data_IF_734326726957
#
_entry.id   IF_734326726957
#
_cell.length_a   1.000
_cell.length_b   1.000
_cell.length_c   1.000
_cell.angle_alpha   90.00
_cell.angle_beta   90.00
_cell.angle_gamma   90.00
#
_symmetry.space_group_name_H-M   'P 1'
#
loop_
_entity.id
_entity.type
_entity.pdbx_description
1 polymer ?
#
# COMPACT_ATOMS: atom_id res chain seq x y z
N UNK A 1 33.64 -32.92 27.28
CA UNK A 1 32.76 -31.71 27.18
C UNK A 1 31.93 -32.11 26.68
N UNK A 2 31.14 -32.27 24.90
CA UNK A 2 30.45 -32.14 24.68
C UNK A 2 29.06 -33.26 25.01
N UNK A 3 30.12 -34.41 25.05
CA UNK A 3 29.39 -35.56 25.49
C UNK A 3 28.73 -35.68 26.83
N UNK A 4 29.21 -35.07 27.65
CA UNK A 4 28.82 -34.19 29.65
C UNK A 4 27.26 -33.42 28.97
N UNK A 5 27.61 -32.79 28.09
CA UNK A 5 26.47 -31.83 27.62
C UNK A 5 25.28 -32.03 26.95
N UNK A 6 25.44 -33.13 26.28
CA UNK A 6 24.30 -34.16 26.08
C UNK A 6 23.48 -35.23 26.71
N UNK A 7 24.46 -35.75 27.57
CA UNK A 7 23.77 -36.52 28.67
C UNK A 7 23.11 -35.49 29.66
N UNK A 8 23.45 -34.71 30.08
CA UNK A 8 22.77 -33.49 31.20
C UNK A 8 21.11 -32.98 30.00
N UNK A 9 21.37 -32.99 28.83
CA UNK A 9 20.39 -32.70 28.05
C UNK A 9 19.31 -33.40 27.86
N UNK A 10 20.02 -34.48 27.72
CA UNK A 10 18.57 -35.93 27.57
C UNK A 10 18.04 -36.04 28.76
N UNK A 11 19.22 -35.73 30.06
CA UNK A 11 18.08 -36.65 31.41
C UNK A 11 17.38 -35.53 32.07
N UNK A 12 17.50 -34.31 31.39
CA UNK A 12 16.85 -32.84 31.54
C UNK A 12 15.83 -32.37 30.03
N UNK A 13 15.58 -33.44 29.38
CA UNK A 13 14.47 -33.10 27.97
C UNK A 13 13.87 -32.35 27.99
N UNK A 14 12.76 -32.93 29.46
CA UNK A 14 11.64 -31.78 29.22
C UNK A 14 11.52 -29.95 29.56
N UNK A 15 12.85 -29.66 29.49
CA UNK A 15 13.61 -28.50 30.17
C UNK A 15 13.87 -28.28 28.89
N UNK A 16 13.75 -28.71 27.74
CA UNK A 16 14.22 -28.81 26.65
C UNK A 16 13.41 -28.56 25.16
N UNK A 17 12.92 -27.60 24.99
CA UNK A 17 11.91 -27.27 24.01
C UNK A 17 12.78 -27.23 22.67
N UNK A 18 11.57 -27.84 21.52
CA UNK A 18 12.32 -27.55 20.18
C UNK A 18 10.51 -27.52 19.65
N UNK A 19 10.50 -26.13 18.54
CA UNK A 19 9.79 -25.96 18.24
C UNK A 19 9.71 -24.69 16.82
N UNK A 20 8.26 -25.12 15.78
CA UNK A 20 8.92 -23.84 14.98
C UNK A 20 8.01 -22.25 15.77
N UNK A 21 8.45 -21.25 15.06
CA UNK A 21 8.02 -20.03 16.07
C UNK A 21 6.53 -20.01 15.97
N UNK A 22 5.63 -20.48 15.18
CA UNK A 22 4.57 -20.46 14.84
C UNK A 22 3.85 -21.41 15.66
N UNK A 23 4.16 -22.54 16.73
CA UNK A 23 3.98 -23.04 17.69
C UNK A 23 4.05 -22.79 18.80
N UNK A 24 5.20 -22.33 19.06
CA UNK A 24 5.45 -21.28 20.22
C UNK A 24 4.40 -20.34 20.57
N UNK A 25 4.48 -19.71 18.82
CA UNK A 25 3.24 -18.47 19.34
C UNK A 25 1.86 -18.80 19.79
N UNK A 26 1.49 -19.94 19.64
CA UNK A 26 0.33 -20.62 19.68
C UNK A 26 0.33 -21.36 21.00
N UNK A 27 0.98 -21.57 21.50
CA UNK A 27 1.64 -22.08 22.96
C UNK A 27 1.55 -20.25 24.03
N UNK A 28 2.05 -19.87 23.38
CA UNK A 28 1.50 -18.58 23.93
C UNK A 28 -0.04 -17.74 24.01
N UNK A 29 -0.53 -17.74 23.02
CA UNK A 29 -2.10 -17.40 23.07
C UNK A 29 -2.85 -18.57 23.66
N UNK A 30 -2.69 -19.59 23.76
CA UNK A 30 -3.53 -21.06 24.64
C UNK A 30 -3.42 -20.38 25.81
N UNK A 31 -2.04 -20.69 26.24
CA UNK A 31 -1.24 -19.81 27.78
C UNK A 31 -1.90 -18.16 28.30
N UNK A 32 -2.43 -17.15 27.37
CA UNK A 32 -2.70 -16.24 27.63
C UNK A 32 -4.05 -15.84 26.97
N UNK A 33 -5.19 -16.56 27.15
CA UNK A 33 -6.39 -16.46 25.46
C UNK A 33 -6.90 -15.24 26.68
N UNK A 34 -7.51 -15.71 28.10
CA UNK A 34 -8.18 -14.83 28.68
C UNK A 34 -7.57 -13.35 28.42
N UNK A 35 -5.85 -13.14 28.58
CA UNK A 35 -5.63 -11.68 29.15
C UNK A 35 -5.50 -10.87 27.55
N UNK A 36 -5.64 -12.32 26.41
CA UNK A 36 -5.66 -11.11 24.87
C UNK A 36 -6.62 -11.09 24.34
N UNK A 37 -7.99 -11.25 25.30
CA UNK A 37 -9.41 -11.31 25.06
C UNK A 37 -9.75 -12.43 24.27
N UNK A 38 -8.91 -13.18 24.10
CA UNK A 38 -9.62 -14.31 22.86
C UNK A 38 -10.68 -15.44 23.46
N UNK A 39 -11.81 -15.64 22.94
CA UNK A 39 -12.74 -16.67 23.55
C UNK A 39 -11.60 -17.66 24.18
N UNK A 40 -11.68 -18.53 25.28
CA UNK A 40 -11.36 -19.49 25.32
C UNK A 40 -11.31 -20.60 24.80
N UNK A 41 -12.61 -20.86 24.10
CA UNK A 41 -12.70 -21.92 23.02
C UNK A 41 -12.88 -21.92 21.89
N UNK A 42 -12.25 -20.87 21.12
CA UNK A 42 -11.52 -20.76 20.00
C UNK A 42 -11.28 -21.96 19.46
N UNK A 43 -11.72 -22.19 18.12
CA UNK A 43 -10.77 -23.10 17.18
C UNK A 43 -9.81 -22.71 16.54
N UNK A 44 -8.66 -23.32 16.06
CA UNK A 44 -7.47 -22.74 15.04
C UNK A 44 -7.60 -23.17 13.89
N UNK A 45 -7.55 -22.02 13.10
CA UNK A 45 -7.32 -22.30 11.28
C UNK A 45 -6.12 -22.39 11.30
N UNK A 46 -5.23 -23.68 10.69
CA UNK A 46 -4.18 -23.40 9.84
C UNK A 46 -4.35 -22.75 8.78
N UNK A 47 -5.37 -23.24 8.16
CA UNK A 47 -5.72 -23.20 6.78
C UNK A 47 -6.60 -21.89 6.20
N UNK A 48 -5.42 -20.82 6.44
CA UNK A 48 -5.72 -19.14 6.62
C UNK A 48 -6.45 -19.25 4.78
N UNK A 49 -5.98 -19.57 3.66
CA UNK A 49 -6.09 -19.50 2.56
C UNK A 49 -7.86 -20.32 2.38
N UNK A 50 -8.21 -21.17 3.00
CA UNK A 50 -9.72 -21.62 2.71
C UNK A 50 -10.57 -20.40 3.38
N UNK A 51 -9.98 -20.18 4.69
CA UNK A 51 -11.18 -18.95 5.33
C UNK A 51 -11.08 -17.68 4.08
N UNK A 52 -10.07 -17.43 4.01
CA UNK A 52 -10.10 -16.44 2.81
C UNK A 52 -10.94 -16.57 1.57
N UNK A 53 -10.51 -17.55 1.26
CA UNK A 53 -11.66 -18.26 -0.03
C UNK A 53 -13.27 -18.12 0.39
N UNK A 54 -13.24 -18.78 1.32
CA UNK A 54 -14.95 -18.39 1.86
C UNK A 54 -15.09 -17.08 2.17
N UNK A 55 -14.96 -16.13 2.20
CA UNK A 55 -14.89 -14.40 2.60
C UNK A 55 -14.99 -14.20 1.30
N UNK A 56 -13.80 -14.29 0.08
CA UNK A 56 -14.80 -13.83 -1.03
C UNK A 56 -15.70 -14.45 -1.81
N UNK A 57 -15.96 -15.65 -1.45
CA UNK A 57 -17.18 -16.33 -2.24
C UNK A 57 -18.23 -15.55 -1.42
N UNK A 58 -18.01 -15.39 0.02
CA UNK A 58 -19.18 -14.70 0.14
C UNK A 58 -19.75 -13.48 0.05
N UNK A 59 -18.50 -12.51 -0.29
CA UNK A 59 -18.74 -11.04 -0.61
C UNK A 59 -19.27 -11.15 -2.19
N UNK A 60 -19.00 -12.19 -2.71
CA UNK A 60 -19.73 -12.39 -4.42
C UNK A 60 -20.98 -12.64 -4.29
N UNK A 61 -21.32 -13.67 -3.49
CA UNK A 61 -22.84 -14.25 -2.96
C UNK A 61 -23.57 -13.44 -2.93
N UNK A 62 -23.17 -12.33 -1.90
CA UNK A 62 -24.03 -11.19 -1.74
C UNK A 62 -24.57 -10.02 -2.90
N UNK A 63 -23.81 -10.47 -3.95
CA UNK A 63 -24.10 -9.27 -4.93
C UNK A 63 -25.97 -9.73 -5.60
N UNK A 64 -26.60 -9.04 -5.66
CA UNK A 64 -28.20 -9.29 -5.56
C UNK A 64 -29.12 -8.70 -4.77
N UNK A 65 -28.15 -9.48 -3.64
CA UNK A 65 -28.93 -8.90 -2.01
C UNK A 65 -28.33 -7.43 -1.93
N UNK A 66 -26.94 -6.71 -1.22
CA UNK A 66 -26.57 -5.61 -1.45
C UNK A 66 -26.38 -4.69 -2.33
N UNK A 67 -27.93 -3.91 -3.04
CA UNK A 67 -27.51 -2.49 -3.84
C UNK A 67 -26.24 -1.82 -3.88
N UNK A 68 -25.15 -1.43 -2.74
CA UNK A 68 -23.89 -1.01 -2.65
C UNK A 68 -22.75 -1.91 -3.29
N UNK A 69 -22.83 -2.89 -2.77
CA UNK A 69 -21.48 -3.98 -2.79
C UNK A 69 -21.74 -4.59 -4.54
N UNK A 70 -23.45 -4.66 -4.39
CA UNK A 70 -23.58 -5.04 -5.92
C UNK A 70 -22.89 -3.87 -7.04
N UNK A 71 -23.24 -3.07 -6.90
CA UNK A 71 -22.84 -1.40 -7.98
C UNK A 71 -21.48 -1.60 -7.88
N UNK A 72 -20.71 -1.85 -7.30
CA UNK A 72 -19.30 -1.94 -6.71
C UNK A 72 -18.49 -2.92 -7.29
N UNK A 73 -19.05 -4.45 -7.40
CA UNK A 73 -18.47 -5.45 -8.45
C UNK A 73 -18.77 -5.01 -9.81
N UNK A 74 -19.93 -4.74 -10.07
CA UNK A 74 -20.41 -4.13 -11.03
C UNK A 74 -19.27 -3.42 -11.82
N UNK A 75 -18.96 -2.21 -11.01
CA UNK A 75 -17.81 -0.94 -11.46
C UNK A 75 -16.55 -1.69 -11.60
N UNK A 76 -16.41 -2.92 -10.76
CA UNK A 76 -14.87 -3.08 -10.93
C UNK A 76 -14.90 -3.94 -12.12
N UNK A 77 -15.49 -4.73 -12.28
CA UNK A 77 -15.72 -5.88 -13.45
C UNK A 77 -15.50 -5.16 -14.97
N UNK A 78 -16.68 -3.37 -14.80
CA UNK A 78 -16.63 -2.82 -16.14
C UNK A 78 -15.17 -2.11 -16.11
N UNK A 79 -14.63 -2.05 -15.21
CA UNK A 79 -13.00 -1.10 -15.31
C UNK A 79 -12.35 -2.26 -15.38
N UNK A 80 -12.49 -3.49 -15.29
CA UNK A 80 -11.16 -4.28 -15.99
C UNK A 80 -11.48 -4.66 -17.45
N UNK A 81 -12.80 -4.44 -17.77
CA UNK A 81 -13.08 -4.94 -19.20
C UNK A 81 -12.73 -3.40 -19.78
N UNK A 82 -12.18 -2.29 -19.56
CA UNK A 82 -11.81 -0.53 -20.21
C UNK A 82 -9.99 -1.27 -20.18
N UNK A 83 -9.77 -1.97 -19.35
CA UNK A 83 -8.29 -2.08 -19.13
C UNK A 83 -7.67 -3.87 -19.94
N UNK A 84 -8.64 -3.65 -20.91
CA UNK A 84 -8.45 -4.94 -21.49
C UNK A 84 -7.51 -6.32 -20.15
N UNK A 85 -8.84 -6.44 -18.97
CA UNK A 85 -8.39 -7.43 -19.06
C UNK A 85 -9.91 -8.43 -18.58
N UNK A 86 -10.11 -9.60 -17.88
CA UNK A 86 -10.98 -10.54 -17.80
C UNK A 86 -12.09 -9.65 -17.04
N UNK A 87 -13.81 -9.92 -17.06
CA UNK A 87 -14.73 -9.77 -16.94
C UNK A 87 -14.73 -10.30 -15.20
N UNK A 88 -14.43 -11.50 -15.10
CA UNK A 88 -14.38 -12.14 -14.10
C UNK A 88 -13.54 -11.54 -12.83
N UNK A 89 -13.85 -11.19 -11.60
CA UNK A 89 -12.95 -10.52 -10.64
C UNK A 89 -12.82 -11.30 -9.87
N UNK A 90 -13.17 -12.46 -9.66
CA UNK A 90 -13.06 -13.57 -8.36
C UNK A 90 -11.64 -14.12 -8.21
N UNK A 91 -11.09 -14.13 -9.42
CA UNK A 91 -9.60 -14.58 -9.09
C UNK A 91 -8.65 -13.43 -8.90
N UNK A 92 -8.92 -12.47 -9.85
CA UNK A 92 -8.28 -11.46 -8.75
C UNK A 92 -8.31 -10.75 -7.63
N UNK A 93 -9.88 -10.84 -7.01
CA UNK A 93 -9.75 -10.36 -5.55
C UNK A 93 -9.43 -11.56 -4.59
N UNK A 94 -9.34 -12.81 -5.43
CA UNK A 94 -8.79 -14.21 -4.12
C UNK A 94 -7.12 -13.91 -4.36
N UNK A 95 -6.76 -13.48 -5.49
CA UNK A 95 -4.99 -12.98 -5.36
C UNK A 95 -5.02 -11.73 -4.39
N UNK A 96 -5.43 -10.82 -4.51
CA UNK A 96 -5.17 -9.75 -3.86
C UNK A 96 -5.43 -9.67 -2.24
N UNK A 97 -6.90 -10.36 -1.90
CA UNK A 97 -7.16 -10.49 -0.48
C UNK A 97 -6.13 -11.54 0.32
N UNK A 98 -5.23 -12.06 -0.25
CA UNK A 98 -4.00 -13.08 0.10
C UNK A 98 -3.21 -11.55 0.96
N UNK A 99 -3.34 -10.43 0.61
CA UNK A 99 -2.44 -9.66 1.17
C UNK A 99 -3.36 -9.16 2.75
N UNK A 100 -4.00 -9.18 2.78
CA UNK A 100 -5.07 -8.76 4.34
C UNK A 100 -4.68 -10.02 5.61
N UNK A 101 -3.86 -11.10 5.12
CA UNK A 101 -3.43 -11.73 6.32
C UNK A 101 -1.91 -11.57 6.14
N UNK A 102 -1.49 -10.77 5.62
CA UNK A 102 0.05 -10.41 5.34
C UNK A 102 0.43 -9.39 6.49
N UNK A 103 0.98 -9.92 7.51
CA UNK A 103 1.41 -8.98 8.82
C UNK A 103 2.26 -7.35 8.77
N UNK A 104 3.08 -7.21 6.96
CA UNK A 104 3.73 -6.13 6.88
C UNK A 104 2.95 -5.24 6.06
N UNK A 105 1.59 -5.65 5.99
CA UNK A 105 0.84 -4.56 5.43
C UNK A 105 -0.63 -4.10 6.28
N UNK A 106 -0.31 -4.85 7.16
CA UNK A 106 -1.95 -4.28 8.27
C UNK A 106 -1.88 -2.84 9.13
N UNK A 107 -0.89 -2.10 8.79
CA UNK A 107 -1.13 -0.68 9.45
C UNK A 107 -1.79 0.33 8.34
N UNK A 108 -1.78 -0.19 7.26
CA UNK A 108 -2.15 0.55 6.19
C UNK A 108 -3.70 -0.07 6.32
N UNK A 109 -4.07 -1.55 6.41
CA UNK A 109 -5.19 -1.49 6.35
C UNK A 109 -6.21 -1.55 7.25
N UNK A 110 -5.65 -0.97 8.68
CA UNK A 110 -6.28 -0.31 10.07
C UNK A 110 -6.72 0.94 9.42
N UNK A 111 -5.54 1.66 8.76
CA UNK A 111 -6.53 3.49 8.58
C UNK A 111 -7.47 3.14 7.89
N UNK A 112 -8.32 2.07 6.75
CA UNK A 112 -9.44 2.31 6.08
C UNK A 112 -10.43 1.21 6.64
N UNK A 113 -10.25 -0.04 7.46
CA UNK A 113 -10.65 -0.88 8.00
C UNK A 113 -12.33 0.06 8.75
N UNK A 114 -12.67 0.65 8.93
CA UNK A 114 -14.18 1.16 9.42
C UNK A 114 -14.87 1.89 8.39
N UNK A 115 -14.20 1.94 7.16
CA UNK A 115 -14.28 2.82 5.79
C UNK A 115 -15.79 1.87 5.22
N UNK A 116 -16.93 2.47 4.95
CA UNK A 116 -17.74 2.12 4.58
C UNK A 116 -17.26 1.63 2.81
N UNK A 117 -18.22 1.41 2.11
CA UNK A 117 -18.39 1.39 0.51
C UNK A 117 -18.82 2.89 0.14
N UNK A 118 -19.81 3.59 0.44
CA UNK A 118 -20.40 4.93 0.27
C UNK A 118 -19.19 5.81 0.57
N UNK A 119 -18.04 5.42 1.75
CA UNK A 119 -16.77 6.59 1.53
C UNK A 119 -16.33 6.13 1.45
N UNK A 120 -16.36 5.30 0.54
CA UNK A 120 -15.01 5.00 -1.12
C UNK A 120 -15.09 5.76 -1.80
N UNK A 121 -16.84 5.57 -2.20
CA UNK A 121 -17.14 6.13 -3.67
C UNK A 121 -16.93 7.58 -3.63
N UNK A 122 -17.37 8.66 -1.81
CA UNK A 122 -17.17 9.55 -1.92
C UNK A 122 -15.46 10.53 -2.01
N UNK A 123 -14.78 9.40 -1.64
CA UNK A 123 -12.90 9.57 -1.88
C UNK A 123 -12.67 9.88 -2.76
N UNK A 124 -13.58 8.59 -3.99
CA UNK A 124 -13.12 8.88 -5.27
C UNK A 124 -13.70 9.97 -6.11
N UNK A 125 -14.68 10.27 -5.88
CA UNK A 125 -15.59 11.65 -6.69
C UNK A 125 -14.19 12.59 -5.87
N UNK A 126 -13.78 12.98 -4.51
CA UNK A 126 -12.56 14.11 -3.96
C UNK A 126 -11.86 13.54 -5.29
N UNK A 127 -11.18 12.42 -5.60
CA UNK A 127 -9.64 12.21 -6.04
C UNK A 127 -10.39 12.55 -7.18
N UNK A 128 -11.12 12.14 -8.15
CA UNK A 128 -11.34 12.84 -9.71
C UNK A 128 -11.42 14.20 -10.07
N UNK A 129 -11.76 14.91 -8.86
CA UNK A 129 -11.84 16.43 -8.70
C UNK A 129 -10.74 16.94 -8.66
N UNK A 130 -9.81 16.59 -7.74
CA UNK A 130 -8.39 16.95 -7.51
C UNK A 130 -7.73 16.34 -8.95
N UNK A 131 -7.95 15.34 -9.44
CA UNK A 131 -6.83 15.09 -10.34
C UNK A 131 -7.40 16.37 -11.84
N UNK A 132 -8.46 16.68 -12.01
CA UNK A 132 -9.22 17.47 -13.04
C UNK A 132 -8.27 18.83 -12.45
N UNK A 133 -8.56 19.58 -11.08
CA UNK A 133 -7.57 20.35 -10.71
C UNK A 133 -6.16 20.44 -11.24
N UNK A 134 -4.93 19.54 -10.61
CA UNK A 134 -3.78 19.34 -10.76
C UNK A 134 -3.50 19.23 -12.31
N UNK A 135 -4.11 18.70 -13.19
CA UNK A 135 -4.35 18.81 -14.78
C UNK A 135 -3.98 20.39 -14.89
N UNK A 136 -5.25 21.10 -14.37
CA UNK A 136 -5.73 21.93 -14.95
C UNK A 136 -4.00 23.21 -14.40
N UNK A 137 -3.94 23.13 -12.99
CA UNK A 137 -2.76 23.62 -12.66
C UNK A 137 -1.87 23.61 -12.89
N UNK A 138 -1.08 22.58 -13.61
CA UNK A 138 -0.14 22.15 -14.30
C UNK A 138 -0.30 22.81 -16.03
N UNK A 139 -1.15 22.61 -16.21
CA UNK A 139 -1.04 23.94 -17.56
C UNK A 139 -1.57 25.11 -17.48
N UNK A 140 -1.99 25.61 -16.60
CA UNK A 140 -1.79 27.10 -16.80
C UNK A 140 -0.48 27.36 -16.20
N UNK A 141 0.15 26.79 -15.24
CA UNK A 141 1.33 27.07 -14.71
C UNK A 141 2.27 26.79 -16.30
N UNK A 142 2.24 25.88 -16.71
CA UNK A 142 3.09 25.80 -18.28
C UNK A 142 3.07 27.03 -19.27
N UNK A 143 1.39 27.34 -19.12
CA UNK A 143 1.04 28.65 -19.85
C UNK A 143 2.06 29.69 -19.57
N UNK A 144 1.76 30.24 -18.69
CA UNK A 144 2.71 31.19 -17.54
C UNK A 144 4.17 31.36 -18.37
N UNK A 145 5.28 30.09 -18.04
CA UNK A 145 5.99 29.51 -18.55
C UNK A 145 6.18 30.28 -20.01
N UNK A 146 5.66 29.79 -20.40
CA UNK A 146 5.62 29.89 -22.24
C UNK A 146 5.58 31.03 -22.23
N UNK A 147 4.48 32.19 -21.57
CA UNK A 147 4.36 33.50 -21.99
C UNK A 147 5.61 34.50 -21.45
N UNK A 148 5.90 34.19 -20.54
CA UNK A 148 7.18 34.48 -19.62
C UNK A 148 7.94 34.62 -21.20
N UNK A 149 8.44 33.33 -21.72
CA UNK A 149 9.44 33.61 -22.66
C UNK A 149 8.88 34.74 -23.88
N UNK A 150 7.50 34.82 -24.13
CA UNK A 150 7.53 35.74 -25.46
C UNK A 150 6.98 36.80 -25.16
N UNK A 151 6.90 37.10 -23.63
CA UNK A 151 7.12 38.81 -23.21
C UNK A 151 8.13 38.88 -23.02
N UNK A 152 9.45 38.31 -22.56
CA UNK A 152 10.97 38.42 -23.35
C UNK A 152 10.99 38.87 -24.58
N UNK A 153 10.63 38.48 -25.35
CA UNK A 153 10.77 39.02 -26.87
C UNK A 153 11.32 37.62 -27.54
N UNK A 154 11.57 36.45 -26.51
CA UNK A 154 12.36 35.27 -27.08
C UNK A 154 11.70 34.39 -27.74
N UNK A 155 12.08 34.11 -28.65
CA UNK A 155 11.73 32.80 -30.71
C UNK A 155 11.83 31.53 -29.30
N UNK A 156 10.81 30.51 -29.33
CA UNK A 156 10.80 29.59 -29.52
C UNK A 156 11.38 28.79 -30.13
N UNK A 157 11.89 29.35 -31.48
CA UNK A 157 12.76 28.75 -32.22
C UNK A 157 14.45 28.53 -31.63
N UNK A 158 14.50 29.40 -30.53
CA UNK A 158 15.88 30.00 -30.49
C UNK A 158 16.38 28.22 -28.89
N UNK A 159 15.47 27.49 -28.72
CA UNK A 159 16.01 26.30 -28.21
C UNK A 159 16.18 25.28 -29.27
N UNK A 160 17.03 24.20 -28.26
CA UNK A 160 17.69 23.28 -29.47
C UNK A 160 16.49 22.04 -29.59
N UNK A 161 16.14 22.16 -31.04
CA UNK A 161 15.04 21.43 -31.37
C UNK A 161 13.91 21.44 -31.02
N UNK A 162 13.23 22.87 -30.42
CA UNK A 162 12.55 23.38 -29.70
C UNK A 162 12.13 22.37 -28.44
N UNK A 163 13.49 21.55 -27.87
CA UNK A 163 13.00 20.71 -26.89
C UNK A 163 12.41 20.99 -25.48
N UNK A 164 12.65 22.58 -24.91
CA UNK A 164 12.42 23.32 -23.66
C UNK A 164 10.65 23.56 -24.33
N UNK A 165 10.19 24.45 -25.13
CA UNK A 165 8.94 24.88 -25.64
C UNK A 165 7.78 23.62 -25.94
N UNK A 166 8.50 22.56 -26.44
CA UNK A 166 7.34 21.30 -26.79
C UNK A 166 7.44 20.69 -25.33
N UNK A 167 8.54 20.85 -24.49
CA UNK A 167 8.08 20.27 -23.25
C UNK A 167 7.03 20.90 -22.58
N UNK A 168 6.88 22.18 -22.99
CA UNK A 168 6.03 23.00 -21.87
C UNK A 168 4.83 22.49 -22.91
N UNK A 169 4.69 22.37 -23.64
CA UNK A 169 3.45 22.38 -24.53
C UNK A 169 3.01 20.78 -24.49
N UNK A 170 3.61 20.33 -24.34
CA UNK A 170 3.53 18.52 -24.13
C UNK A 170 2.39 18.69 -22.12
N UNK A 171 2.78 19.30 -21.34
CA UNK A 171 2.23 19.73 -20.37
C UNK A 171 0.99 20.64 -20.19
N UNK A 172 0.97 21.50 -20.86
CA UNK A 172 -0.36 22.17 -21.11
C UNK A 172 -1.52 21.50 -22.25
N UNK A 173 -0.45 20.48 -22.62
CA UNK A 173 -1.74 19.30 -23.81
C UNK A 173 -2.12 17.95 -23.10
N UNK A 174 -1.63 17.69 -21.54
CA UNK A 174 -1.65 16.55 -20.81
C UNK A 174 -1.00 15.69 -21.32
N UNK A 175 -0.12 15.36 -22.76
CA UNK A 175 0.28 14.37 -23.17
C UNK A 175 1.92 14.34 -22.47
N UNK A 176 2.20 14.77 -21.58
CA UNK A 176 3.83 14.07 -21.00
C UNK A 176 3.65 12.85 -20.16
N UNK A 177 4.70 12.61 -21.16
CA UNK A 177 4.62 11.02 -20.01
C UNK A 177 5.88 11.08 -18.61
N UNK A 178 5.40 10.17 -18.10
CA UNK A 178 5.67 10.30 -16.55
C UNK A 178 7.39 9.86 -16.69
N UNK A 179 8.23 9.01 -17.32
CA UNK A 179 9.57 9.60 -17.68
C UNK A 179 9.87 10.64 -18.09
N UNK A 180 9.41 11.61 -18.50
CA UNK A 180 10.04 12.82 -19.02
C UNK A 180 9.78 13.74 -18.13
N UNK A 181 9.21 13.20 -16.73
CA UNK A 181 9.42 14.50 -15.81
C UNK A 181 10.73 14.71 -14.97
N UNK A 182 11.00 15.85 -14.75
CA UNK A 182 12.77 16.20 -14.39
C UNK A 182 13.28 16.28 -15.60
N UNK A 183 13.40 15.94 -17.30
CA UNK A 183 14.01 16.35 -18.34
C UNK A 183 14.71 17.80 -18.22
N UNK A 184 14.08 18.69 -17.37
CA UNK A 184 14.71 19.96 -16.93
C UNK A 184 14.70 20.37 -15.74
N UNK A 185 16.33 20.29 -14.87
CA UNK A 185 16.01 20.00 -13.69
C UNK A 185 17.40 21.41 -13.43
N UNK A 186 17.96 21.51 -14.20
CA UNK A 186 18.95 22.96 -14.46
C UNK A 186 19.02 23.41 -15.71
N UNK A 187 20.29 24.35 -15.93
CA UNK A 187 20.19 25.49 -16.68
C UNK A 187 20.70 24.78 -18.20
N UNK A 188 22.16 23.92 -17.65
CA UNK A 188 22.26 23.09 -18.40
C UNK A 188 21.68 21.98 -18.75
N UNK A 189 20.71 21.40 -18.73
CA UNK A 189 19.61 20.44 -19.35
C UNK A 189 18.63 20.99 -20.50
N UNK A 190 18.89 22.72 -20.47
CA UNK A 190 17.80 23.28 -21.40
C UNK A 190 19.30 23.73 -22.83
N UNK A 191 19.27 22.90 -23.81
CA UNK A 191 19.96 23.77 -24.92
C UNK A 191 19.78 24.34 -25.80
N UNK A 192 20.13 25.95 -25.88
CA UNK A 192 19.91 26.90 -26.35
C UNK A 192 20.88 26.57 -28.22
N UNK A 193 20.48 27.25 -29.07
CA UNK A 193 20.92 27.16 -30.56
C UNK A 193 22.32 27.94 -30.61
N UNK A 194 23.00 27.69 -30.80
CA UNK A 194 24.30 28.62 -31.18
C UNK A 194 24.37 29.77 -32.00
N UNK A 195 23.69 30.15 -32.43
CA UNK A 195 23.52 31.46 -33.07
C UNK A 195 22.06 32.31 -33.00
N UNK A 196 21.26 31.70 -32.12
CA UNK A 196 20.18 32.61 -31.59
C UNK A 196 20.37 33.68 -30.71
N UNK A 197 19.85 34.59 -30.98
CA UNK A 197 20.15 36.35 -30.91
C UNK A 197 19.51 35.91 -29.22
N UNK A 198 19.03 35.16 -28.83
CA UNK A 198 17.99 35.57 -27.63
C UNK A 198 18.98 34.80 -25.92
N UNK A 199 19.86 33.86 -26.63
CA UNK A 199 20.89 33.47 -25.60
C UNK A 199 20.89 34.40 -24.42
N UNK A 200 21.27 35.75 -24.52
CA UNK A 200 21.31 36.56 -23.31
C UNK A 200 19.98 36.56 -22.31
N UNK A 201 18.97 36.76 -23.21
CA UNK A 201 17.67 36.95 -22.46
C UNK A 201 17.00 35.44 -21.90
N UNK A 202 17.11 34.44 -22.69
CA UNK A 202 16.84 33.14 -21.77
C UNK A 202 17.94 32.53 -20.71
N UNK A 203 19.12 33.21 -20.72
CA UNK A 203 19.92 32.74 -19.44
C UNK A 203 19.33 33.78 -18.37
N UNK A 204 19.09 34.67 -18.44
CA UNK A 204 18.31 35.80 -17.68
C UNK A 204 17.04 34.78 -16.86
N UNK A 205 16.18 34.63 -17.77
CA UNK A 205 14.53 33.91 -17.28
C UNK A 205 15.00 32.75 -17.23
N UNK A 206 15.55 32.24 -17.57
CA UNK A 206 15.54 30.27 -17.15
C UNK A 206 16.08 29.72 -15.84
N UNK A 207 16.19 30.60 -15.01
CA UNK A 207 15.96 30.24 -13.22
C UNK A 207 14.71 30.18 -12.75
N UNK A 208 13.94 31.15 -13.20
CA UNK A 208 12.57 31.76 -12.72
C UNK A 208 12.15 30.70 -13.40
N UNK A 209 12.11 30.01 -14.54
CA UNK A 209 10.99 29.08 -15.54
C UNK A 209 11.30 27.86 -14.78
N UNK A 210 12.46 27.81 -14.55
CA UNK A 210 13.09 26.25 -13.74
C UNK A 210 12.75 25.97 -12.88
N UNK A 211 12.38 27.14 -11.47
CA UNK A 211 12.05 27.15 -10.26
C UNK A 211 10.17 27.02 -10.36
N UNK A 212 9.21 27.28 -11.62
CA UNK A 212 8.42 27.23 -11.65
C UNK A 212 8.14 25.80 -12.09
N UNK A 213 8.51 25.47 -12.70
CA UNK A 213 8.79 24.21 -13.62
C UNK A 213 9.00 23.06 -13.15
N UNK A 214 9.92 23.23 -11.87
CA UNK A 214 10.01 22.10 -10.77
C UNK A 214 8.62 22.15 -9.68
N UNK A 215 8.27 23.59 -9.77
CA UNK A 215 6.61 23.20 -9.03
C UNK A 215 5.64 22.52 -9.93
N UNK A 216 5.58 22.60 -11.04
CA UNK A 216 4.60 22.02 -11.88
C UNK A 216 5.48 20.56 -11.97
N UNK A 217 6.82 20.12 -11.86
CA UNK A 217 6.87 18.82 -11.24
C UNK A 217 6.17 18.12 -10.32
N UNK A 218 6.17 19.10 -9.02
CA UNK A 218 5.39 18.57 -7.82
C UNK A 218 4.24 18.29 -8.02
N UNK A 219 3.37 18.68 -8.45
CA UNK A 219 2.12 18.93 -9.03
C UNK A 219 1.69 17.63 -9.84
N UNK A 220 2.47 17.46 -11.00
CA UNK A 220 2.66 15.95 -11.75
C UNK A 220 2.90 14.54 -11.14
N UNK A 221 3.73 14.60 -10.28
CA UNK A 221 3.80 13.55 -9.36
C UNK A 221 2.57 13.34 -8.18
N UNK A 222 1.69 14.35 -7.91
CA UNK A 222 1.12 14.13 -7.03
C UNK A 222 -0.73 13.55 -7.87
N UNK A 223 -0.63 14.11 -9.32
CA UNK A 223 -1.29 13.94 -10.35
C UNK A 223 -1.42 12.06 -10.61
N UNK A 224 -0.02 11.97 -10.24
CA UNK A 224 -0.05 10.39 -10.58
C UNK A 224 -0.33 9.43 -9.77
N UNK A 225 0.31 9.78 -8.42
CA UNK A 225 -0.30 9.45 -7.30
C UNK A 225 -1.72 9.29 -6.91
N UNK A 226 -2.11 10.28 -7.29
CA UNK A 226 -3.85 10.27 -6.69
C UNK A 226 -4.33 9.37 -8.39
N UNK A 227 -3.91 9.28 -9.73
CA UNK A 227 -4.60 8.32 -10.40
C UNK A 227 -4.13 7.14 -10.65
N UNK A 228 -3.10 6.95 -9.60
CA UNK A 228 -3.00 5.22 -9.09
C UNK A 228 -3.62 4.76 -7.63
N UNK A 229 -3.88 6.24 -7.07
CA UNK A 229 -5.35 5.78 -5.93
C UNK A 229 -6.75 5.67 -6.47
N UNK A 230 -6.97 6.23 -8.05
CA UNK A 230 -8.28 6.14 -8.84
C UNK A 230 -8.96 5.28 -9.38
N UNK A 231 -7.89 4.58 -9.45
CA UNK A 231 -7.49 3.22 -10.30
C UNK A 231 -8.06 2.45 -9.37
N UNK A 232 -6.85 1.76 -8.25
CA UNK A 232 -7.12 0.70 -7.10
C UNK A 232 -8.51 0.90 -6.27
N UNK A 233 -9.30 2.32 -6.42
CA UNK A 233 -10.09 2.72 -5.53
C UNK A 233 -11.25 1.24 -4.97
N UNK A 234 -11.57 0.75 -6.38
CA UNK A 234 -12.56 -0.04 -6.05
C UNK A 234 -11.88 -1.36 -5.24
N UNK A 235 -10.85 -2.01 -6.07
CA UNK A 235 -10.39 -3.17 -5.50
C UNK A 235 -10.11 -2.92 -4.04
N UNK A 236 -9.47 -1.81 -3.79
CA UNK A 236 -9.25 -1.51 -2.03
C UNK A 236 -10.75 -1.15 -1.26
N UNK A 237 -11.82 -1.03 -1.59
CA UNK A 237 -12.70 -0.75 -1.29
C UNK A 237 -13.80 -2.45 -1.33
N UNK A 238 -13.47 -3.44 -2.00
CA UNK A 238 -13.79 -4.57 -2.00
C UNK A 238 -12.73 -5.37 -0.93
N UNK A 239 -11.48 -5.17 -1.06
CA UNK A 239 -10.78 -6.12 -0.14
C UNK A 239 -11.24 -5.38 1.41
N UNK A 240 -11.48 -4.40 1.68
CA UNK A 240 -12.25 -4.36 3.04
C UNK A 240 -13.29 -4.84 3.12
N UNK A 241 -14.45 -4.93 2.02
CA UNK A 241 -15.71 -6.25 2.41
C UNK A 241 -15.05 -7.30 2.30
N UNK A 242 -14.37 -7.89 1.81
CA UNK A 242 -13.92 -9.15 1.89
C UNK A 242 -12.99 -9.41 3.62
N UNK A 243 -11.94 -8.35 3.66
CA UNK A 243 -11.65 -8.43 5.27
C UNK A 243 -12.59 -8.52 6.02
N UNK A 244 -13.83 -7.68 6.25
CA UNK A 244 -15.03 -7.64 7.15
C UNK A 244 -15.58 -8.93 7.39
N UNK A 245 -15.87 -9.75 6.08
CA UNK A 245 -16.38 -10.95 6.09
C UNK A 245 -15.40 -11.97 6.51
N UNK A 246 -14.38 -12.10 6.43
CA UNK A 246 -13.47 -12.53 6.85
C UNK A 246 -13.18 -12.76 8.30
N UNK A 247 -13.15 -11.61 9.14
CA UNK A 247 -12.93 -11.40 10.56
C UNK A 247 -14.92 -12.11 11.03
N UNK A 248 -16.17 -11.82 10.05
CA UNK A 248 -17.38 -12.51 10.61
C UNK A 248 -17.30 -13.63 10.32
N UNK A 249 -16.81 -14.41 9.32
CA UNK A 249 -16.98 -15.41 9.29
C UNK A 249 -15.96 -16.92 10.47
N UNK A 250 -14.89 -15.94 10.77
CA UNK A 250 -14.04 -16.34 11.92
C UNK A 250 -14.67 -16.13 13.35
N UNK A 251 -15.41 -14.81 13.65
CA UNK A 251 -16.41 -14.69 14.98
C UNK A 251 -17.62 -15.85 14.41
N UNK A 252 -18.59 -15.94 13.33
CA UNK A 252 -19.67 -17.06 13.35
C UNK A 252 -18.94 -18.38 13.74
N UNK A 253 -17.88 -18.89 13.05
CA UNK A 253 -17.61 -20.22 12.85
C UNK A 253 -16.30 -20.22 14.54
N UNK A 254 -16.26 -19.02 15.38
CA UNK A 254 -15.56 -19.16 16.75
C UNK A 254 -14.02 -19.58 16.19
N UNK A 255 -13.20 -18.94 15.40
CA UNK A 255 -12.40 -19.96 14.72
C UNK A 255 -11.47 -18.18 14.83
N UNK A 256 -9.83 -18.67 15.30
CA UNK A 256 -8.94 -17.87 14.88
C UNK A 256 -8.05 -18.10 13.95
N UNK A 257 -7.45 -17.47 13.03
CA UNK A 257 -6.63 -17.97 11.99
C UNK A 257 -5.08 -17.23 12.70
N UNK A 258 -4.48 -18.47 12.42
CA UNK A 258 -3.02 -18.91 12.55
C UNK A 258 -1.91 -17.06 12.21
N UNK A 259 -2.78 -16.57 11.03
CA UNK A 259 -1.95 -15.73 10.72
C UNK A 259 -2.00 -14.22 11.52
N UNK A 260 -3.09 -14.06 12.54
CA UNK A 260 -3.45 -13.27 13.32
C UNK A 260 -2.83 -13.46 14.99
N UNK A 261 -1.60 -14.13 14.97
CA UNK A 261 -1.55 -14.49 16.22
C UNK A 261 -0.33 -13.38 16.59
N UNK A 262 0.67 -13.35 15.99
CA UNK A 262 1.50 -12.75 16.27
C UNK A 262 1.43 -11.09 16.13
N UNK A 263 0.41 -10.72 15.50
CA UNK A 263 0.07 -9.54 15.97
C UNK A 263 -1.46 -9.08 16.95
N UNK A 264 -1.50 -10.08 17.40
CA UNK A 264 -3.02 -10.07 18.78
C UNK A 264 -1.90 -10.05 20.10
N UNK A 265 -0.51 -10.63 19.69
CA UNK A 265 0.36 -10.72 20.98
C UNK A 265 1.25 -9.21 20.70
N UNK A 266 1.58 -8.35 19.80
CA UNK A 266 1.98 -7.73 19.19
C UNK A 266 0.96 -6.33 19.82
N UNK A 267 -0.36 -6.66 19.54
CA UNK A 267 -0.94 -5.45 19.80
C UNK A 267 -1.18 -4.93 21.58
N UNK A 268 -0.80 -6.36 22.10
CA UNK A 268 -1.28 -6.58 23.71
C UNK A 268 0.32 -5.76 24.40
N UNK A 269 1.28 -6.56 23.86
CA UNK A 269 2.44 -6.21 24.52
C UNK A 269 3.13 -4.86 24.32
N UNK A 270 2.44 -4.29 23.25
CA UNK A 270 3.24 -3.08 22.64
C UNK A 270 3.29 -1.88 23.57
N UNK A 271 2.19 -1.38 24.29
CA UNK A 271 1.45 -0.36 25.24
C UNK A 271 1.56 -1.13 26.50
N UNK A 272 2.58 -2.00 26.86
CA UNK A 272 2.78 -2.50 28.81
C UNK A 272 4.30 -1.87 28.88
N UNK A 273 4.19 -1.64 29.75
CA UNK A 273 5.88 -0.87 30.20
C UNK A 273 6.71 -2.08 30.99
N UNK A 274 6.17 -3.21 31.11
CA UNK A 274 6.85 -4.41 31.15
C UNK A 274 5.74 -5.83 30.81
N UNK A 275 5.40 -6.23 29.79
CA UNK A 275 4.79 -7.34 28.66
C UNK A 275 4.68 -8.27 30.21
N UNK A 276 3.30 -8.43 30.35
CA UNK A 276 3.59 -9.59 31.72
C UNK A 276 3.67 -10.97 30.80
N UNK A 277 3.57 -10.70 29.56
CA UNK A 277 3.78 -12.16 28.31
C UNK A 277 5.35 -13.00 28.92
N UNK A 278 6.07 -11.93 28.89
CA UNK A 278 7.63 -11.89 29.30
C UNK A 278 7.73 -12.47 31.54
N UNK A 279 7.12 -11.97 32.12
CA UNK A 279 6.78 -12.79 33.39
C UNK A 279 6.91 -13.92 33.60
N UNK A 280 5.20 -14.43 32.64
CA UNK A 280 4.87 -15.99 32.79
C UNK A 280 5.81 -16.81 31.94
N UNK A 281 6.11 -16.12 30.48
CA UNK A 281 6.96 -17.08 29.86
C UNK A 281 8.26 -16.98 30.33
N UNK A 282 9.16 -16.25 31.20
CA UNK A 282 10.24 -16.43 32.03
C UNK A 282 10.10 -17.36 33.02
N UNK A 283 9.43 -17.43 33.61
CA UNK A 283 8.81 -18.95 34.71
C UNK A 283 9.80 -19.92 34.01
N UNK A 284 9.17 -20.28 32.73
CA UNK A 284 9.26 -21.58 31.81
C UNK A 284 10.63 -21.40 30.94
N UNK A 285 11.18 -20.74 30.51
CA UNK A 285 12.08 -20.43 29.52
C UNK A 285 13.00 -19.05 29.56
N UNK A 286 14.41 -19.83 30.31
CA UNK A 286 15.10 -19.13 30.36
C UNK A 286 16.42 -18.12 29.11
N UNK A 287 16.26 -18.95 28.27
CA UNK A 287 17.11 -18.64 27.13
C UNK A 287 16.52 -19.03 25.97
N UNK A 288 16.57 -18.26 24.52
CA UNK A 288 16.19 -18.84 23.30
C UNK A 288 17.01 -18.59 22.43
N UNK A 289 16.79 -19.91 21.69
CA UNK A 289 17.71 -19.65 20.44
C UNK A 289 17.03 -20.24 19.14
N UNK A 290 16.60 -18.99 17.71
CA UNK A 290 16.39 -18.67 17.29
C UNK A 290 17.20 -19.31 16.08
N UNK A 291 16.89 -20.46 15.41
CA UNK A 291 17.40 -20.80 14.03
C UNK A 291 16.80 -19.79 12.64
N UNK A 292 17.80 -20.07 11.90
CA UNK A 292 16.71 -19.39 10.50
C UNK A 292 16.21 -18.06 10.65
N UNK A 293 16.77 -17.12 11.59
CA UNK A 293 16.54 -15.82 11.89
C UNK A 293 16.16 -14.70 10.76
N UNK A 294 16.97 -15.27 9.58
CA UNK A 294 16.53 -14.33 8.33
C UNK A 294 15.06 -14.31 7.84
N UNK A 295 14.51 -15.46 8.28
CA UNK A 295 12.72 -15.61 7.31
C UNK A 295 12.27 -14.84 8.42
N UNK A 296 11.89 -14.46 9.94
CA UNK A 296 11.42 -13.79 10.91
C UNK A 296 10.87 -12.57 10.20
N UNK A 297 9.53 -12.63 10.80
CA UNK A 297 8.53 -11.39 10.71
C UNK A 297 9.00 -10.16 11.26
N UNK A 298 8.66 -8.88 10.89
CA UNK A 298 9.04 -7.61 11.76
C UNK A 298 8.06 -7.99 13.12
N UNK A 299 6.64 -8.22 13.06
CA UNK A 299 6.21 -8.54 14.39
C UNK A 299 6.72 -9.47 15.12
N UNK A 300 7.60 -10.84 14.62
CA UNK A 300 8.08 -12.04 15.27
C UNK A 300 8.99 -11.22 16.15
N UNK A 301 10.11 -10.43 15.59
CA UNK A 301 11.43 -9.41 16.11
C UNK A 301 10.69 -8.74 17.37
#
# INVERSE_FOLDING_TARGET
KSRLIVKNIIHNYTAFDISTIDKFTLKIIKSFSHELNIPVDFDISLDTDLLMQEAVESVISKAGEDDELTRLLLDYSKNNTHDDKNWDITNELLVASKQLTNENYKSELIAIENKSIAEFVEIKKIIQIQLKELKQQAAVSSTEILNLLRHNGIDLESFSYKSFPNHLQKIVNGTLESKDFFKFIDIESVKVNKKSKDTNSIAAILPEALQKLEQIYMVLQKHILLEAFNKNIYPLSLLNSINQEFKKIQSDQNIVSISEFNQIIYNEIKNQPAPFIYEKMGNKYRHFFIDEFQDTSVLQW
#
